data_IF_915722153763
#
_entry.id   IF_915722153763
#
_cell.length_a   1.000
_cell.length_b   1.000
_cell.length_c   1.000
_cell.angle_alpha   90.00
_cell.angle_beta   90.00
_cell.angle_gamma   90.00
#
_symmetry.space_group_name_H-M   'P 1'
#
loop_
_entity.id
_entity.type
_entity.pdbx_description
1 polymer ?
#
# COMPACT_ATOMS: atom_id res chain seq x y z
N UNK A 1 -0.08 -26.49 9.58
CA UNK A 1 -1.24 -24.83 9.06
C UNK A 1 -0.30 -23.94 8.43
N UNK A 2 -0.22 -23.79 7.77
CA UNK A 2 0.72 -22.23 6.75
C UNK A 2 0.40 -20.89 7.84
N UNK A 3 1.30 -20.38 8.04
CA UNK A 3 0.91 -19.00 8.85
C UNK A 3 0.58 -17.98 7.51
N UNK A 4 0.00 -17.10 7.56
CA UNK A 4 -0.74 -16.37 6.40
C UNK A 4 0.30 -15.46 6.65
N UNK A 5 1.27 -14.87 5.97
CA UNK A 5 1.92 -12.98 6.23
C UNK A 5 0.63 -12.34 6.56
N UNK A 6 1.01 -11.06 6.92
CA UNK A 6 0.69 -9.58 7.39
C UNK A 6 0.59 -9.65 5.56
N UNK A 7 -0.79 -8.76 4.94
CA UNK A 7 -0.27 -8.89 3.88
C UNK A 7 0.15 -7.17 3.46
N UNK A 8 -0.01 -5.77 4.49
CA UNK A 8 0.22 -4.88 4.56
C UNK A 8 1.54 -4.90 4.33
N UNK A 9 2.49 -5.76 5.56
CA UNK A 9 4.36 -6.18 5.47
C UNK A 9 4.59 -6.71 4.54
N UNK A 10 3.88 -7.39 3.76
CA UNK A 10 4.60 -8.26 2.50
C UNK A 10 4.50 -7.02 1.34
N UNK A 11 3.25 -5.82 0.99
CA UNK A 11 3.25 -5.12 0.48
C UNK A 11 4.40 -4.20 0.05
N UNK A 12 4.68 -3.59 1.71
CA UNK A 12 5.28 -2.61 1.84
C UNK A 12 7.05 -2.97 1.74
N UNK A 13 6.88 -4.01 1.71
CA UNK A 13 8.78 -4.78 1.63
C UNK A 13 8.89 -4.75 0.22
N UNK A 14 8.23 -5.44 -0.78
CA UNK A 14 8.21 -5.68 -2.28
C UNK A 14 7.99 -3.70 -2.67
N UNK A 15 7.50 -2.97 -2.44
CA UNK A 15 7.40 -1.57 -2.72
C UNK A 15 8.70 -0.95 -2.59
N UNK A 16 9.45 -0.98 -1.29
CA UNK A 16 10.47 -0.48 -1.13
C UNK A 16 12.03 -1.76 -1.87
N UNK A 17 11.29 -2.70 -2.16
CA UNK A 17 12.63 -3.09 -2.66
C UNK A 17 12.95 -3.03 -3.87
N UNK A 18 11.27 -2.29 -4.73
CA UNK A 18 11.38 -2.59 -6.39
C UNK A 18 11.44 -0.45 -6.67
N UNK A 19 11.70 0.29 -5.37
CA UNK A 19 11.58 1.56 -5.43
C UNK A 19 12.26 1.98 -6.46
N UNK A 20 12.85 2.78 -7.67
CA UNK A 20 13.88 3.22 -8.15
C UNK A 20 13.48 4.89 -8.31
N UNK A 21 12.46 5.46 -8.01
CA UNK A 21 12.02 6.78 -8.07
C UNK A 21 12.32 7.34 -6.53
N UNK A 22 13.70 8.07 -7.55
CA UNK A 22 14.36 9.14 -6.02
C UNK A 22 14.31 10.49 -6.12
N UNK A 23 13.61 11.25 -7.09
CA UNK A 23 13.49 12.53 -7.14
C UNK A 23 12.29 13.30 -8.15
N UNK A 24 12.18 14.37 -7.79
CA UNK A 24 11.50 15.64 -8.97
C UNK A 24 12.41 16.09 -8.42
N UNK A 25 13.24 16.41 -7.83
CA UNK A 25 14.05 17.78 -7.42
C UNK A 25 15.42 17.42 -7.41
N UNK A 26 16.55 16.29 -7.49
CA UNK A 26 17.55 16.01 -7.10
C UNK A 26 17.50 15.21 -5.76
N UNK A 27 16.52 15.05 -4.89
CA UNK A 27 16.54 14.47 -3.86
C UNK A 27 17.05 13.25 -3.88
N UNK A 28 17.70 12.58 -3.59
CA UNK A 28 18.17 10.65 -3.96
C UNK A 28 17.94 9.84 -2.80
N UNK A 29 16.65 10.14 -1.96
CA UNK A 29 16.39 9.63 -0.76
C UNK A 29 15.00 8.78 -1.17
N UNK A 30 15.33 7.30 -0.68
CA UNK A 30 14.22 6.95 -0.84
C UNK A 30 12.93 7.41 0.51
N UNK A 31 11.51 7.22 0.21
CA UNK A 31 10.50 7.72 1.26
C UNK A 31 10.78 6.96 2.68
N UNK A 32 10.35 6.76 3.47
CA UNK A 32 10.14 6.00 4.74
C UNK A 32 8.63 5.30 4.83
N UNK A 33 8.69 3.93 4.30
CA UNK A 33 8.24 3.06 4.38
C UNK A 33 7.14 2.62 5.94
N UNK A 34 6.62 2.93 6.16
CA UNK A 34 5.77 2.87 8.15
C UNK A 34 4.40 1.71 7.67
N UNK A 35 4.70 0.74 8.50
CA UNK A 35 3.21 0.14 8.87
C UNK A 35 2.92 0.41 10.14
N UNK A 36 1.55 1.06 10.23
CA UNK A 36 0.93 1.07 11.21
C UNK A 36 -0.44 0.47 12.03
N UNK A 37 -0.47 -0.25 12.69
CA UNK A 37 -1.03 -1.34 13.65
C UNK A 37 -1.66 -0.55 14.88
N UNK A 38 -3.51 -0.81 14.66
CA UNK A 38 -4.17 0.08 15.70
C UNK A 38 -4.43 1.38 15.73
N UNK A 39 -4.33 1.89 16.81
CA UNK A 39 -4.72 3.46 16.99
C UNK A 39 -3.70 4.15 17.26
N UNK A 40 -2.80 3.51 17.43
CA UNK A 40 -1.03 4.49 17.65
C UNK A 40 -1.06 5.20 16.68
N UNK A 41 -1.01 6.45 17.58
CA UNK A 41 -0.55 8.17 16.43
C UNK A 41 0.93 7.41 15.85
N UNK A 42 0.72 7.47 14.38
CA UNK A 42 1.86 7.50 13.71
C UNK A 42 2.69 8.99 13.27
N UNK A 43 2.43 9.56 13.95
CA UNK A 43 2.20 10.75 13.99
C UNK A 43 3.91 11.45 14.48
N UNK A 44 4.86 10.68 14.49
CA UNK A 44 6.09 10.58 14.59
C UNK A 44 6.93 11.06 13.70
N UNK A 45 6.30 11.32 12.29
CA UNK A 45 7.00 11.34 11.11
C UNK A 45 7.79 12.35 10.99
N UNK A 46 9.43 12.34 10.08
CA UNK A 46 10.30 13.83 10.31
C UNK A 46 10.09 13.85 8.63
N UNK A 47 8.71 14.34 8.16
CA UNK A 47 9.03 15.13 6.94
C UNK A 47 9.52 15.94 6.14
N UNK A 48 10.70 16.44 7.26
CA UNK A 48 11.52 17.36 6.64
C UNK A 48 12.71 16.76 6.18
N UNK A 49 12.76 15.15 6.52
CA UNK A 49 13.97 14.43 5.99
C UNK A 49 13.47 13.53 5.10
N UNK A 50 12.62 12.86 4.90
CA UNK A 50 11.62 12.13 4.04
C UNK A 50 10.47 11.98 3.76
N UNK A 51 9.73 12.25 2.62
CA UNK A 51 8.52 11.32 2.62
C UNK A 51 7.73 10.15 2.99
N UNK A 52 6.74 9.87 3.16
CA UNK A 52 6.22 9.06 4.25
C UNK A 52 5.29 8.31 3.12
N UNK A 53 5.72 6.86 3.13
CA UNK A 53 4.30 6.14 2.76
C UNK A 53 3.79 5.25 4.01
N UNK A 54 2.91 5.66 4.58
CA UNK A 54 2.08 4.83 5.73
C UNK A 54 0.98 4.11 5.49
N UNK A 55 1.33 2.68 5.42
CA UNK A 55 0.76 1.49 5.40
C UNK A 55 -0.43 0.97 6.40
N UNK A 56 -1.31 0.57 6.47
CA UNK A 56 -2.42 0.20 6.98
C UNK A 56 -3.41 -1.14 6.00
N UNK A 57 -4.10 -2.19 7.21
CA UNK A 57 -5.53 -2.82 6.50
C UNK A 57 -6.19 -1.83 5.97
N UNK A 58 -7.00 -1.88 4.94
CA UNK A 58 -8.26 -1.43 4.45
C UNK A 58 -9.60 -1.76 5.28
N UNK A 59 -10.48 -1.00 5.23
CA UNK A 59 -12.30 -1.95 5.64
C UNK A 59 -12.85 -1.76 4.86
N UNK A 60 -13.47 -3.28 4.16
CA UNK A 60 -12.87 -4.42 5.03
C UNK A 60 -11.61 -4.50 4.82
N UNK A 61 -10.55 -5.30 6.08
CA UNK A 61 -9.13 -5.62 5.81
C UNK A 61 -9.49 -7.29 4.67
N UNK A 62 -10.25 -7.97 5.29
CA UNK A 62 -10.02 -8.80 4.02
C UNK A 62 -11.57 -9.35 3.28
N UNK A 63 -12.21 -9.84 2.57
CA UNK A 63 -13.82 -10.18 2.04
C UNK A 63 -13.09 -11.53 0.80
N UNK A 64 -14.30 -12.64 1.61
CA UNK A 64 -14.23 -13.54 0.58
C UNK A 64 -15.77 -13.78 -0.25
N UNK A 65 -14.94 -14.23 -1.61
CA UNK A 65 -16.18 -14.04 -2.52
C UNK A 65 -16.38 -15.71 -2.88
N UNK A 66 -17.14 -16.63 -2.57
CA UNK A 66 -17.19 -17.94 -2.66
C UNK A 66 -17.89 -17.88 -4.16
N UNK A 67 -17.21 -19.21 -4.95
CA UNK A 67 -17.78 -19.41 -6.18
C UNK A 67 -18.03 -21.13 -6.05
N UNK A 68 -19.36 -20.97 -6.85
CA UNK A 68 -20.35 -22.37 -7.26
C UNK A 68 -20.72 -22.98 -5.21
N UNK A 69 -20.25 -24.31 -4.21
CA UNK A 69 -20.45 -24.74 -3.62
C UNK A 69 -19.79 -23.89 -2.52
N UNK A 70 -19.23 -22.77 -2.32
CA UNK A 70 -18.99 -22.42 -0.88
C UNK A 70 -17.12 -23.17 -0.32
N UNK A 71 -16.91 -23.71 -1.25
CA UNK A 71 -15.59 -24.80 -1.10
C UNK A 71 -14.49 -24.01 -1.73
N UNK A 72 -14.64 -23.10 -2.35
CA UNK A 72 -13.44 -22.65 -3.35
C UNK A 72 -13.88 -20.93 -3.42
N UNK A 73 -13.39 -20.24 -3.91
CA UNK A 73 -13.17 -18.86 -3.82
C UNK A 73 -11.85 -17.99 -3.99
N UNK A 74 -12.15 -16.61 -3.94
CA UNK A 74 -11.52 -15.82 -4.14
C UNK A 74 -11.37 -14.73 -2.48
N UNK A 75 -10.35 -14.61 -2.40
CA UNK A 75 -10.15 -13.71 -1.06
C UNK A 75 -9.20 -12.20 -1.54
N UNK A 76 -9.80 -11.51 -1.18
CA UNK A 76 -8.98 -10.10 -1.14
C UNK A 76 -8.94 -9.49 -0.21
N UNK A 77 -7.84 -9.29 0.22
CA UNK A 77 -7.25 -8.16 1.20
C UNK A 77 -6.72 -6.37 1.06
N UNK A 78 -7.81 -5.85 1.43
CA UNK A 78 -7.72 -4.86 1.32
C UNK A 78 -6.58 -3.52 1.98
N UNK A 79 -5.61 -3.02 1.01
CA UNK A 79 -4.69 -1.73 1.88
C UNK A 79 -5.39 -0.75 2.09
N UNK A 80 -4.67 0.61 2.27
CA UNK A 80 -4.43 1.48 2.28
C UNK A 80 -3.16 2.38 2.82
N UNK A 81 -2.71 3.13 2.04
CA UNK A 81 -1.36 3.69 2.10
C UNK A 81 -1.47 5.27 1.68
N UNK A 82 -1.26 5.84 3.29
CA UNK A 82 -1.35 7.25 2.98
C UNK A 82 0.21 7.52 2.32
N UNK A 83 0.08 8.14 1.31
CA UNK A 83 1.23 9.06 1.21
C UNK A 83 1.49 10.63 1.79
N UNK A 84 2.75 11.27 2.11
CA UNK A 84 3.14 12.32 2.63
C UNK A 84 3.83 12.95 2.04
N UNK A 85 3.84 14.15 1.60
CA UNK A 85 4.82 14.92 1.53
C UNK A 85 4.94 16.19 1.68
N UNK A 86 6.38 17.02 2.15
CA UNK A 86 6.34 18.70 2.24
C UNK A 86 6.62 19.37 1.22
N UNK A 87 6.92 18.76 0.08
CA UNK A 87 7.92 19.16 -1.59
C UNK A 87 6.61 20.09 -2.36
N UNK A 88 5.92 19.06 -2.60
CA UNK A 88 4.75 20.03 -3.21
C UNK A 88 3.99 18.59 -4.09
N UNK A 89 2.79 19.29 -4.38
CA UNK A 89 1.71 18.55 -4.72
C UNK A 89 2.33 17.68 -6.01
N UNK A 90 3.23 18.27 -7.07
CA UNK A 90 3.77 17.45 -8.04
C UNK A 90 4.66 16.03 -7.24
N UNK A 91 5.01 16.47 -6.12
CA UNK A 91 5.57 15.32 -5.76
C UNK A 91 4.87 13.98 -4.75
N UNK A 92 3.77 14.81 -4.79
CA UNK A 92 2.84 13.62 -4.43
C UNK A 92 2.29 13.16 -5.10
N UNK A 93 1.82 13.45 -6.30
CA UNK A 93 1.54 12.50 -7.76
C UNK A 93 2.64 11.39 -8.20
N UNK A 94 3.86 12.06 -7.93
CA UNK A 94 5.39 11.32 -8.46
C UNK A 94 5.04 10.06 -7.25
N UNK A 95 5.27 10.34 -6.21
CA UNK A 95 5.34 9.47 -5.68
C UNK A 95 4.04 7.81 -5.49
N UNK A 96 2.67 8.73 -5.78
CA UNK A 96 1.75 7.66 -6.32
C UNK A 96 2.05 7.03 -7.60
N UNK A 97 2.77 8.06 -8.47
CA UNK A 97 2.68 7.03 -9.69
C UNK A 97 3.69 5.88 -9.64
N UNK A 98 5.07 6.09 -8.87
CA UNK A 98 5.99 5.32 -8.77
C UNK A 98 5.06 4.03 -7.86
N UNK A 99 4.94 3.95 -6.74
CA UNK A 99 3.43 3.07 -6.35
C UNK A 99 2.48 2.14 -7.15
N UNK A 100 2.23 3.10 -8.32
CA UNK A 100 1.01 2.38 -9.33
C UNK A 100 2.24 1.75 -9.94
N UNK A 101 3.33 2.52 -10.36
CA UNK A 101 4.16 1.27 -11.31
C UNK A 101 4.41 0.41 -10.93
N UNK A 102 5.02 0.07 -9.86
CA UNK A 102 5.85 -1.02 -8.49
C UNK A 102 4.39 -2.14 -8.96
N UNK A 103 3.16 -1.51 -8.87
CA UNK A 103 1.64 -2.73 -8.57
C UNK A 103 1.50 -3.64 -10.07
N UNK A 104 1.84 -2.34 -10.99
CA UNK A 104 1.55 -3.17 -12.49
C UNK A 104 2.59 -4.08 -12.96
N UNK A 105 3.79 -3.66 -13.04
CA UNK A 105 4.78 -4.52 -12.96
C UNK A 105 4.79 -5.86 -12.57
N UNK A 106 4.86 -5.52 -11.08
CA UNK A 106 5.22 -6.44 -9.94
C UNK A 106 3.43 -7.54 -9.69
N UNK A 107 2.60 -7.04 -10.19
CA UNK A 107 0.93 -7.71 -9.93
C UNK A 107 0.79 -9.08 -10.01
N UNK A 108 1.98 -9.93 -9.99
CA UNK A 108 2.00 -11.55 -10.02
C UNK A 108 3.24 -12.18 -9.13
N UNK A 109 3.81 -11.22 -8.87
CA UNK A 109 5.31 -10.99 -8.24
C UNK A 109 5.04 -11.44 -6.66
N UNK A 110 4.46 -11.35 -5.82
CA UNK A 110 4.40 -11.57 -4.45
C UNK A 110 4.18 -13.04 -4.59
N UNK A 111 5.15 -13.53 -3.42
CA UNK A 111 5.32 -14.87 -2.99
C UNK A 111 3.58 -15.55 -2.33
N UNK A 112 3.52 -14.91 -1.55
CA UNK A 112 2.36 -14.88 -1.09
C UNK A 112 0.46 -15.22 -1.26
N UNK A 113 0.37 -13.80 -2.54
CA UNK A 113 -0.53 -13.53 -3.44
C UNK A 113 -0.12 -13.52 -4.87
N UNK A 114 -1.54 -14.14 -5.06
CA UNK A 114 -1.23 -13.99 -6.35
C UNK A 114 -1.10 -13.29 -7.23
N UNK A 115 -1.91 -11.86 -6.97
CA UNK A 115 -2.04 -10.99 -7.74
C UNK A 115 -2.52 -9.32 -6.95
N UNK A 116 -1.39 -8.65 -7.01
CA UNK A 116 -1.68 -7.10 -6.32
C UNK A 116 -2.42 -6.01 -7.38
N UNK A 117 -3.18 -5.78 -7.09
CA UNK A 117 -3.71 -4.43 -8.01
C UNK A 117 -4.02 -2.88 -7.31
N UNK A 118 -3.16 -2.03 -8.09
CA UNK A 118 -3.66 -0.59 -7.88
C UNK A 118 -4.95 -0.56 -7.87
N UNK A 119 -5.91 -0.25 -6.84
CA UNK A 119 -7.26 0.57 -7.18
C UNK A 119 -7.70 2.02 -7.13
N UNK A 120 -7.13 2.70 -6.69
CA UNK A 120 -7.45 4.27 -6.88
C UNK A 120 -6.27 4.88 -6.12
N UNK A 121 -6.06 6.09 -5.66
CA UNK A 121 -5.93 7.71 -5.38
C UNK A 121 -6.51 8.05 -4.88
N UNK A 122 -6.82 8.63 -3.62
CA UNK A 122 -7.66 10.06 -3.15
C UNK A 122 -6.70 10.92 -2.67
N UNK A 123 -6.59 12.14 -3.52
CA UNK A 123 -5.99 13.07 -2.90
C UNK A 123 -6.48 14.07 -1.71
N UNK A 124 -6.19 14.61 -0.53
CA UNK A 124 -7.12 15.20 0.85
C UNK A 124 -6.57 16.01 0.99
N UNK A 125 -7.50 16.92 0.87
CA UNK A 125 -7.59 18.32 1.67
C UNK A 125 -6.42 18.30 2.45
N UNK A 126 -5.63 19.65 2.02
CA UNK A 126 -4.61 19.98 2.80
C UNK A 126 -5.47 20.49 3.73
N UNK A 127 -4.84 19.97 4.92
CA UNK A 127 -5.26 20.42 6.38
C UNK A 127 -4.53 21.34 7.28
N UNK A 128 -3.21 21.18 6.47
CA UNK A 128 -1.61 22.15 7.22
C UNK A 128 -1.14 22.38 6.00
N UNK A 129 -0.39 23.93 6.17
CA UNK A 129 0.25 24.39 5.32
C UNK A 129 1.38 23.77 5.52
N UNK A 130 1.59 23.73 3.88
CA UNK A 130 2.79 22.73 3.43
C UNK A 130 2.69 21.07 3.54
N UNK A 131 1.56 20.62 3.75
CA UNK A 131 1.77 19.19 3.94
C UNK A 131 0.51 18.53 2.85
N UNK A 132 1.35 17.96 1.87
CA UNK A 132 0.70 17.53 0.29
C UNK A 132 0.06 15.79 1.35
N UNK A 133 -1.10 15.37 1.08
CA UNK A 133 -1.26 13.73 1.01
C UNK A 133 -2.46 13.55 0.48
N UNK A 134 -2.05 12.03 0.14
CA UNK A 134 -3.15 11.65 -0.24
C UNK A 134 -3.43 9.85 -0.06
N UNK A 135 -4.30 8.92 -0.80
CA UNK A 135 -4.72 7.94 -0.21
C UNK A 135 -4.64 6.46 -1.08
N UNK A 136 -3.65 5.42 -1.18
CA UNK A 136 -3.60 4.55 -2.13
C UNK A 136 -4.30 3.53 -2.09
N UNK A 137 -5.26 3.10 -2.72
CA UNK A 137 -6.07 2.20 -2.00
C UNK A 137 -5.09 0.76 -3.11
N UNK A 138 -5.21 -0.40 -2.46
CA UNK A 138 -4.58 -2.09 -2.54
C UNK A 138 -5.05 -2.53 -2.59
N UNK A 139 -5.34 -3.74 -3.33
CA UNK A 139 -5.93 -5.36 -3.41
C UNK A 139 -4.94 -5.92 -3.64
N UNK A 140 -4.56 -7.42 -2.37
CA UNK A 140 -4.46 -8.18 -2.95
C UNK A 140 -5.13 -9.68 -2.27
N UNK A 141 -4.41 -10.01 -3.77
CA UNK A 141 -5.96 -11.60 -4.93
C UNK A 141 -5.24 -12.41 -4.01
N UNK A 142 -6.06 -13.76 -3.48
CA UNK A 142 -5.97 -14.89 -3.46
C UNK A 142 -6.81 -15.79 -3.85
N UNK A 143 -6.63 -16.94 -5.15
CA UNK A 143 -8.10 -17.77 -4.85
C UNK A 143 -7.55 -19.14 -3.40
N UNK A 144 -8.88 -19.45 -3.35
CA UNK A 144 -8.60 -20.01 -1.85
C UNK A 144 -9.31 -20.87 -1.66
N UNK A 145 -9.52 -22.10 -1.10
CA UNK A 145 -9.72 -22.67 -0.90
C UNK A 145 -10.59 -22.22 0.68
N UNK A 146 -11.74 -22.26 0.55
CA UNK A 146 -12.54 -21.30 1.76
C UNK A 146 -12.92 -22.15 3.07
N UNK A 147 -13.22 -23.27 2.36
CA UNK A 147 -13.86 -24.37 3.63
C UNK A 147 -12.08 -25.26 4.17
N UNK A 148 -12.00 -24.53 5.15
CA UNK A 148 -10.52 -25.02 5.52
C UNK A 148 -10.85 -26.09 6.60
N UNK A 149 -10.34 -27.29 6.32
CA UNK A 149 -10.48 -28.51 7.54
C UNK A 149 -9.55 -28.59 8.65
#
# INVERSE_FOLDING_TARGET
>A
MPIEPVPINEFLVDVEDQWTYSNVSGTTAKPAFVEVTGDDEPMRFNLNVNDHLVGRAGTPALEETPIGNWKYGNRTYSLEIEVYTLTSRQRLYDLMREMRRICHARRHALENFQRQQFVNFQELTQEQANIWAGTVSINLENNAVLLET
#
